data_IF_293005421386
#
_entry.id   IF_293005421386
#
_cell.length_a   1.000
_cell.length_b   1.000
_cell.length_c   1.000
_cell.angle_alpha   90.00
_cell.angle_beta   90.00
_cell.angle_gamma   90.00
#
_symmetry.space_group_name_H-M   'P 1'
#
loop_
_entity.id
_entity.type
_entity.pdbx_description
1 polymer ?
#
# COMPACT_ATOMS: atom_id res chain seq x y z
N UNK A 1 28.47 -8.67 -64.88
CA UNK A 1 27.02 -8.82 -64.30
C UNK A 1 27.21 -8.89 -62.81
N UNK A 2 26.63 -7.90 -62.21
CA UNK A 2 26.32 -7.48 -60.38
C UNK A 2 24.74 -8.05 -60.41
N UNK A 3 24.29 -9.10 -59.86
CA UNK A 3 23.27 -9.25 -60.01
C UNK A 3 22.69 -9.28 -58.27
N UNK A 4 22.17 -7.54 -58.26
CA UNK A 4 21.65 -7.09 -57.19
C UNK A 4 20.47 -7.97 -56.48
N UNK A 5 20.37 -8.91 -55.33
CA UNK A 5 19.34 -9.41 -54.49
C UNK A 5 18.85 -8.34 -53.74
N UNK A 6 17.68 -7.88 -54.97
CA UNK A 6 16.08 -7.71 -54.09
C UNK A 6 15.86 -7.99 -53.14
N UNK A 7 15.79 -7.49 -51.69
CA UNK A 7 15.74 -7.89 -50.41
C UNK A 7 13.88 -7.83 -49.98
N UNK A 8 13.34 -8.97 -50.20
CA UNK A 8 12.31 -8.46 -50.48
C UNK A 8 11.74 -8.44 -48.43
N UNK A 9 11.57 -6.59 -48.28
CA UNK A 9 10.83 -6.24 -47.37
C UNK A 9 9.55 -6.57 -47.02
N UNK A 10 9.48 -8.05 -46.03
CA UNK A 10 8.29 -8.24 -45.33
C UNK A 10 7.36 -7.37 -44.67
N UNK A 11 6.81 -6.16 -45.51
CA UNK A 11 5.74 -5.73 -44.32
C UNK A 11 4.34 -6.13 -43.53
N UNK A 12 3.95 -5.82 -42.24
CA UNK A 12 2.62 -6.04 -41.30
C UNK A 12 2.01 -6.01 -42.54
N UNK A 13 0.74 -6.95 -42.25
CA UNK A 13 -0.51 -6.39 -42.86
C UNK A 13 -1.34 -5.91 -41.97
N UNK A 14 -2.47 -5.03 -42.38
CA UNK A 14 -3.11 -4.06 -41.52
C UNK A 14 -4.07 -4.86 -40.60
N UNK A 15 -4.65 -6.47 -41.54
CA UNK A 15 -5.13 -7.22 -40.69
C UNK A 15 -4.42 -7.92 -39.32
N UNK A 16 -3.19 -8.34 -39.31
CA UNK A 16 -2.13 -8.58 -38.56
C UNK A 16 -2.27 -7.91 -36.72
N UNK A 17 -2.25 -6.11 -37.41
CA UNK A 17 -2.24 -5.58 -36.19
C UNK A 17 -3.51 -5.33 -35.50
N UNK A 18 -4.41 -5.16 -36.67
CA UNK A 18 -5.92 -5.19 -36.10
C UNK A 18 -6.18 -6.98 -34.81
N UNK A 19 -5.65 -7.60 -35.18
CA UNK A 19 -5.69 -8.96 -34.27
C UNK A 19 -5.05 -8.72 -33.16
N UNK A 20 -3.97 -7.80 -33.24
CA UNK A 20 -2.77 -8.27 -32.17
C UNK A 20 -3.83 -7.17 -30.35
N UNK A 21 -3.95 -6.27 -31.25
CA UNK A 21 -4.96 -4.72 -30.64
C UNK A 21 -6.16 -5.47 -29.99
N UNK A 22 -6.95 -5.58 -30.56
CA UNK A 22 -8.18 -6.41 -30.27
C UNK A 22 -8.06 -7.52 -29.11
N UNK A 23 -6.82 -8.30 -29.18
CA UNK A 23 -6.65 -9.64 -28.04
C UNK A 23 -6.09 -8.57 -27.03
N UNK A 24 -5.36 -7.66 -27.08
CA UNK A 24 -4.84 -6.68 -25.94
C UNK A 24 -5.60 -6.01 -25.75
N UNK A 25 -6.66 -5.17 -26.04
CA UNK A 25 -7.87 -5.06 -25.62
C UNK A 25 -8.90 -5.53 -24.78
N UNK A 26 -9.09 -6.58 -25.47
CA UNK A 26 -9.99 -7.84 -24.30
C UNK A 26 -9.23 -7.65 -23.30
N UNK A 27 -7.86 -8.60 -23.19
CA UNK A 27 -7.36 -8.69 -21.89
C UNK A 27 -6.90 -7.67 -20.56
N UNK A 28 -6.90 -6.75 -21.03
CA UNK A 28 -6.68 -5.01 -20.61
C UNK A 28 -8.11 -4.94 -20.21
N UNK A 29 -8.83 -4.93 -20.38
CA UNK A 29 -10.90 -4.45 -19.97
C UNK A 29 -10.85 -6.16 -19.06
N UNK A 30 -10.27 -6.73 -18.91
CA UNK A 30 -10.10 -7.80 -17.69
C UNK A 30 -9.25 -7.33 -16.41
N UNK A 31 -8.08 -7.09 -16.99
CA UNK A 31 -6.62 -6.86 -15.98
C UNK A 31 -6.78 -5.73 -15.39
N UNK A 32 -7.04 -4.49 -15.70
CA UNK A 32 -6.76 -3.81 -15.31
C UNK A 32 -8.11 -3.72 -14.12
N UNK A 33 -9.20 -3.74 -13.89
CA UNK A 33 -10.16 -4.06 -12.77
C UNK A 33 -9.69 -4.54 -11.54
N UNK A 34 -9.43 -5.74 -12.37
CA UNK A 34 -8.46 -6.45 -11.19
C UNK A 34 -7.45 -6.17 -10.53
N UNK A 35 -6.54 -5.34 -11.00
CA UNK A 35 -5.48 -4.83 -10.85
C UNK A 35 -5.28 -3.76 -9.88
N UNK A 36 -6.77 -2.79 -9.91
CA UNK A 36 -6.90 -1.80 -9.36
C UNK A 36 -7.43 -2.27 -7.85
N UNK A 37 -8.08 -3.22 -7.81
CA UNK A 37 -8.42 -4.07 -6.68
C UNK A 37 -7.18 -4.76 -5.61
N UNK A 38 -6.34 -5.28 -6.36
CA UNK A 38 -5.49 -5.94 -5.63
C UNK A 38 -4.62 -5.08 -5.07
N UNK A 39 -4.37 -3.80 -5.73
CA UNK A 39 -3.55 -2.66 -5.22
C UNK A 39 -4.23 -2.29 -4.25
N UNK A 40 -5.33 -1.83 -4.03
CA UNK A 40 -6.19 -1.16 -3.07
C UNK A 40 -5.95 -2.43 -1.95
N UNK A 41 -6.02 -3.46 -1.91
CA UNK A 41 -6.08 -4.11 -1.23
C UNK A 41 -4.68 -4.90 -0.58
N UNK A 42 -4.00 -4.77 -1.06
CA UNK A 42 -1.70 -4.58 -0.61
C UNK A 42 -1.82 -3.35 0.31
N UNK A 43 -2.52 -1.71 -0.47
CA UNK A 43 -2.49 -0.99 0.84
C UNK A 43 -2.94 -1.13 1.74
N UNK A 44 -4.23 -1.16 2.15
CA UNK A 44 -4.68 -1.64 3.26
C UNK A 44 -4.01 -2.58 4.10
N UNK A 45 -3.77 -4.13 3.60
CA UNK A 45 -2.96 -4.85 4.49
C UNK A 45 -1.67 -3.95 4.87
N UNK A 46 -0.76 -3.27 4.43
CA UNK A 46 0.20 -2.60 4.43
C UNK A 46 -0.13 -1.95 5.85
N UNK A 47 -1.20 -0.67 5.76
CA UNK A 47 -1.29 0.02 6.67
C UNK A 47 -1.83 -0.49 8.21
N UNK A 48 -2.64 -1.61 7.71
CA UNK A 48 -2.91 -2.50 9.03
C UNK A 48 -2.12 -3.08 9.84
N UNK A 49 -0.60 -3.43 8.97
CA UNK A 49 0.76 -4.00 9.69
C UNK A 49 1.65 -2.88 10.35
N UNK A 50 1.64 -1.72 9.71
CA UNK A 50 1.77 -0.73 10.54
C UNK A 50 1.03 -0.12 11.85
N UNK A 51 -0.37 0.03 11.94
CA UNK A 51 -1.00 0.25 12.90
C UNK A 51 -0.54 -1.13 13.94
N UNK A 52 -0.63 -2.31 13.54
CA UNK A 52 -0.14 -3.00 14.51
C UNK A 52 1.25 -3.11 14.74
N UNK A 53 2.19 -2.69 14.00
CA UNK A 53 3.40 -2.17 14.93
C UNK A 53 3.30 -0.64 15.89
N UNK A 54 2.78 0.26 15.57
CA UNK A 54 2.05 1.55 16.28
C UNK A 54 1.62 0.68 17.03
N UNK A 55 1.05 -0.13 17.61
CA UNK A 55 -0.03 -1.17 18.96
C UNK A 55 1.23 -1.42 19.76
N UNK A 56 2.12 -2.50 19.33
CA UNK A 56 3.00 -2.85 19.99
C UNK A 56 3.98 -1.91 20.71
N UNK A 57 4.17 -0.86 19.89
CA UNK A 57 5.38 -0.11 20.52
C UNK A 57 4.44 1.23 21.38
N UNK A 58 3.30 1.18 21.16
CA UNK A 58 3.13 1.91 22.32
C UNK A 58 2.85 1.10 23.64
N UNK A 59 2.57 -0.35 23.63
CA UNK A 59 2.65 -1.32 24.67
C UNK A 59 3.92 -1.00 25.29
N UNK A 60 4.80 -1.47 24.55
CA UNK A 60 6.11 -1.45 25.05
C UNK A 60 6.71 -0.21 25.74
N UNK A 61 6.16 1.33 25.69
CA UNK A 61 6.57 1.95 25.78
C UNK A 61 5.63 2.80 27.19
N UNK A 62 4.54 2.15 27.06
CA UNK A 62 3.64 1.91 28.69
C UNK A 62 4.38 1.31 29.36
N UNK A 63 4.74 0.06 29.52
CA UNK A 63 5.36 -0.52 30.10
C UNK A 63 6.65 -0.23 30.92
N UNK A 64 7.55 0.13 29.90
CA UNK A 64 9.27 0.72 29.91
C UNK A 64 8.94 2.29 30.88
N UNK A 65 8.15 2.80 30.74
CA UNK A 65 7.57 3.96 31.06
C UNK A 65 7.02 4.35 32.37
N UNK A 66 6.09 3.39 32.82
CA UNK A 66 5.14 3.37 33.85
C UNK A 66 3.80 3.94 33.63
N UNK A 67 3.38 4.08 32.43
CA UNK A 67 2.13 4.59 31.83
C UNK A 67 0.78 3.88 32.36
N UNK A 68 -0.38 4.43 32.65
CA UNK A 68 -1.47 3.88 32.94
C UNK A 68 -2.35 3.69 31.91
N UNK A 69 -3.11 3.12 31.94
CA UNK A 69 -4.85 3.49 31.10
C UNK A 69 -5.13 4.38 31.52
N UNK A 70 -5.55 4.77 30.47
CA UNK A 70 -5.58 6.04 30.50
C UNK A 70 -5.06 7.94 30.28
N UNK A 71 -3.55 7.46 30.08
CA UNK A 71 -2.65 8.02 30.03
C UNK A 71 -2.40 8.83 28.77
N UNK A 72 -2.07 9.81 28.16
CA UNK A 72 -2.29 10.31 26.86
C UNK A 72 0.24 9.58 26.01
N UNK A 73 -0.40 9.44 25.08
CA UNK A 73 1.00 9.09 24.40
C UNK A 73 0.65 9.48 22.71
N UNK A 74 2.12 10.53 22.36
CA UNK A 74 2.38 10.49 21.31
C UNK A 74 2.98 9.61 20.36
N UNK A 75 2.60 9.35 18.54
CA UNK A 75 2.99 8.86 17.98
C UNK A 75 4.70 9.00 18.08
N UNK A 76 5.54 10.47 18.47
CA UNK A 76 7.08 10.48 18.79
C UNK A 76 7.47 9.90 20.08
N UNK A 77 7.10 9.69 20.87
CA UNK A 77 7.03 8.82 22.27
C UNK A 77 7.45 7.62 21.99
N UNK A 78 6.89 6.72 20.56
CA UNK A 78 6.99 5.67 20.13
C UNK A 78 7.71 4.78 19.15
N UNK A 79 8.73 6.33 18.51
CA UNK A 79 9.59 6.22 17.33
C UNK A 79 10.75 5.30 17.70
N UNK A 80 11.21 4.98 18.91
CA UNK A 80 12.32 4.16 19.51
C UNK A 80 11.55 3.03 19.86
N UNK A 81 10.56 2.32 19.55
CA UNK A 81 10.04 1.18 19.25
C UNK A 81 9.50 0.46 17.94
N UNK A 82 9.27 1.36 17.20
CA UNK A 82 9.49 1.07 15.47
C UNK A 82 10.07 1.31 14.80
N UNK A 83 10.13 -0.01 14.05
CA UNK A 83 11.25 -0.02 13.16
C UNK A 83 11.15 1.18 12.26
N UNK A 84 11.56 2.12 12.17
CA UNK A 84 11.72 3.21 11.19
C UNK A 84 11.86 3.43 9.54
N UNK A 85 11.52 4.22 8.53
CA UNK A 85 12.32 3.65 7.03
C UNK A 85 13.40 4.33 7.36
N UNK A 86 13.79 4.61 5.85
CA UNK A 86 14.85 5.00 5.63
C UNK A 86 15.31 6.74 5.96
N UNK A 87 14.34 7.33 6.15
CA UNK A 87 14.63 8.68 6.32
C UNK A 87 14.20 8.99 8.06
N UNK A 88 13.95 7.64 8.82
CA UNK A 88 14.22 7.90 10.34
C UNK A 88 12.67 8.06 10.88
N UNK A 89 11.64 7.52 10.00
CA UNK A 89 10.13 7.96 10.55
C UNK A 89 8.98 6.98 10.19
N UNK A 90 8.42 7.01 11.46
CA UNK A 90 7.35 5.75 10.79
C UNK A 90 7.15 5.38 9.51
N UNK A 91 6.61 4.68 9.27
CA UNK A 91 6.56 4.59 7.60
C UNK A 91 4.66 4.94 7.45
N UNK A 92 4.45 6.03 6.67
CA UNK A 92 3.57 6.09 5.96
C UNK A 92 2.36 5.47 5.54
N UNK A 93 1.31 5.50 5.75
CA UNK A 93 0.03 5.12 5.29
C UNK A 93 0.15 5.05 3.76
N UNK A 94 0.01 4.01 2.85
CA UNK A 94 0.65 3.82 1.36
C UNK A 94 -0.43 4.56 0.23
N UNK A 95 -2.14 4.45 1.21
CA UNK A 95 -3.09 4.97 0.67
C UNK A 95 -2.95 6.56 0.94
N UNK A 96 -2.00 7.48 1.80
CA UNK A 96 -1.83 8.58 2.29
C UNK A 96 -2.59 8.98 3.74
N UNK A 97 -3.10 8.06 4.15
CA UNK A 97 -3.81 8.10 5.54
C UNK A 97 -2.51 8.80 6.37
N UNK A 98 -2.82 9.24 7.85
CA UNK A 98 -2.16 9.79 8.82
C UNK A 98 -2.61 8.75 9.99
N UNK A 99 -1.65 8.46 10.70
CA UNK A 99 -1.64 7.78 11.81
C UNK A 99 -2.04 8.33 12.85
N UNK A 100 -2.76 8.40 14.16
CA UNK A 100 -3.21 9.13 15.51
C UNK A 100 -3.27 8.09 16.26
N UNK A 101 -2.50 8.31 17.82
CA UNK A 101 -2.94 7.65 18.81
C UNK A 101 -4.27 7.92 19.71
N UNK A 102 -5.10 6.56 19.96
CA UNK A 102 -5.89 7.29 21.64
C UNK A 102 -5.19 7.06 22.44
N UNK A 103 -5.81 7.36 23.72
CA UNK A 103 -4.58 7.28 25.18
C UNK A 103 -4.47 5.59 25.39
N UNK A 104 -3.74 5.37 26.32
CA UNK A 104 -3.04 4.16 26.71
C UNK A 104 -4.34 3.28 27.27
N UNK A 105 -4.34 1.66 26.81
CA UNK A 105 -5.85 0.84 27.31
C UNK A 105 -7.05 0.80 26.12
N UNK A 106 -6.48 2.03 25.50
CA UNK A 106 -8.27 2.06 24.37
C UNK A 106 -7.96 1.53 23.23
N UNK A 107 -8.87 0.11 22.48
CA UNK A 107 -8.80 -0.55 21.66
C UNK A 107 -9.96 0.03 20.45
N UNK A 108 -9.08 0.41 19.07
CA UNK A 108 -7.80 0.16 19.08
C UNK A 108 -7.36 1.87 19.49
N UNK A 109 -5.96 1.28 19.37
CA UNK A 109 -4.94 2.27 20.26
C UNK A 109 -4.34 3.27 19.11
N UNK A 110 -4.16 2.06 17.83
CA UNK A 110 -3.84 3.20 16.67
C UNK A 110 -4.86 3.26 15.68
N UNK A 111 -4.79 4.47 14.88
CA UNK A 111 -6.04 4.34 14.20
C UNK A 111 -5.43 4.99 13.16
N UNK A 112 -5.75 4.97 11.53
CA UNK A 112 -5.71 5.54 10.60
C UNK A 112 -6.67 6.61 10.05
N UNK A 113 -6.10 7.69 9.22
CA UNK A 113 -7.75 8.67 9.17
C UNK A 113 -8.21 8.30 8.05
N UNK A 114 -8.10 7.30 7.01
CA UNK A 114 -8.64 6.52 6.13
C UNK A 114 -9.67 5.42 6.82
N UNK A 115 -9.12 4.60 8.15
CA UNK A 115 -10.34 4.40 8.72
C UNK A 115 -11.37 3.32 8.06
N UNK A 116 -12.71 3.67 8.44
CA UNK A 116 -13.66 3.15 7.17
C UNK A 116 -14.14 3.38 5.89
N UNK A 117 -13.48 4.74 5.60
CA UNK A 117 -14.15 5.60 4.73
C UNK A 117 -13.95 5.07 3.27
N UNK A 118 -12.70 4.09 3.28
CA UNK A 118 -11.92 3.27 2.33
C UNK A 118 -12.35 1.91 1.76
N UNK A 119 -12.32 1.54 0.76
CA UNK A 119 -12.71 -0.24 0.88
C UNK A 119 -11.21 -0.91 -0.27
N UNK A 120 -10.98 -1.70 0.79
CA UNK A 120 -11.06 -2.15 1.79
C UNK A 120 -10.69 -0.90 3.33
N UNK A 121 -11.26 -1.36 4.07
CA UNK A 121 -10.97 -0.91 5.52
C UNK A 121 -9.48 -0.96 5.80
N UNK A 122 -9.25 0.56 6.05
CA UNK A 122 -7.78 0.65 7.03
C UNK A 122 -7.84 0.82 8.63
N UNK A 123 -8.56 -0.56 9.07
CA UNK A 123 -9.23 -0.71 10.42
C UNK A 123 -8.08 -1.62 11.16
N UNK A 124 -7.70 -1.73 12.49
CA UNK A 124 -7.28 -3.11 13.26
C UNK A 124 -8.83 -3.94 13.60
N UNK A 125 -9.07 -4.99 13.25
CA UNK A 125 -9.88 -5.75 13.86
C UNK A 125 -9.49 -6.87 15.05
#
# INVERSE_FOLDING_TARGET
MKTSKASLLAGFTLVEIMIVVAIIGVLAAIGIPSFVKARSRSQATACINNLRQIEAAVQEFAIEKGKRVGDEVSLNDCTVYIKLNSEGSIPPCPANGDYSLKKVGEVPQAICSLGTTVDPPHVLQ
#
